data_IF_771641733938
#
_entry.id   IF_771641733938
#
_cell.length_a   1.000
_cell.length_b   1.000
_cell.length_c   1.000
_cell.angle_alpha   90.00
_cell.angle_beta   90.00
_cell.angle_gamma   90.00
#
_symmetry.space_group_name_H-M   'P 1'
#
loop_
_entity.id
_entity.type
_entity.pdbx_description
1 polymer ?
#
# COMPACT_ATOMS: atom_id res chain seq x y z
N UNK A 1 -5.17 -3.73 21.41
CA UNK A 1 -3.42 -4.32 20.78
C UNK A 1 -4.19 -4.74 19.58
N UNK A 2 -3.68 -3.57 18.42
CA UNK A 2 -4.36 -4.61 16.57
C UNK A 2 -4.25 -3.07 16.28
N UNK A 3 -2.70 -2.39 16.26
CA UNK A 3 -2.51 -1.19 15.18
C UNK A 3 -1.44 -1.19 14.88
N UNK A 4 -1.08 -2.68 14.00
CA UNK A 4 0.42 -2.64 13.56
C UNK A 4 0.07 -3.05 11.92
N UNK A 5 -0.98 -3.10 11.36
CA UNK A 5 -1.36 -3.38 9.77
C UNK A 5 -2.37 -2.88 9.48
N UNK A 6 -2.16 -1.27 8.94
CA UNK A 6 -2.77 0.01 8.28
C UNK A 6 -1.82 0.51 7.18
N UNK A 7 -0.40 0.67 7.35
CA UNK A 7 0.14 1.37 6.59
C UNK A 7 0.51 0.05 5.42
N UNK A 8 1.00 -0.87 5.31
CA UNK A 8 1.63 -1.99 4.93
C UNK A 8 0.81 -2.31 3.44
N UNK A 9 1.50 -2.38 2.19
CA UNK A 9 0.29 -2.88 1.10
C UNK A 9 0.66 -3.58 0.42
N UNK A 10 0.63 -4.89 -0.19
CA UNK A 10 0.79 -6.50 -0.34
C UNK A 10 0.93 -6.38 -1.85
N UNK A 11 2.23 -5.88 -2.06
CA UNK A 11 2.21 -6.38 -3.80
C UNK A 11 2.53 -7.59 -3.85
N UNK A 12 2.22 -8.39 -4.81
CA UNK A 12 2.27 -9.37 -5.63
C UNK A 12 2.59 -9.68 -7.07
N UNK A 13 3.50 -11.14 -6.87
CA UNK A 13 4.18 -11.07 -7.95
C UNK A 13 4.43 -12.37 -7.97
N UNK A 14 4.22 -12.60 -9.60
CA UNK A 14 3.71 -14.25 -10.27
C UNK A 14 5.11 -14.65 -10.65
N UNK A 15 5.90 -15.70 -10.50
CA UNK A 15 6.87 -16.15 -10.91
C UNK A 15 6.68 -17.09 -12.10
N UNK A 16 5.54 -17.88 -11.81
CA UNK A 16 5.11 -18.28 -12.54
C UNK A 16 3.42 -18.49 -12.75
N UNK A 17 2.93 -18.59 -14.03
CA UNK A 17 1.27 -18.37 -13.90
C UNK A 17 0.55 -19.05 -15.16
N UNK A 18 -0.28 -19.63 -15.01
CA UNK A 18 -0.81 -20.86 -16.02
C UNK A 18 -2.09 -21.23 -15.59
N UNK A 19 -3.20 -21.00 -15.93
CA UNK A 19 -4.76 -21.32 -15.58
C UNK A 19 -5.00 -21.28 -17.25
N UNK A 20 -5.94 -22.71 -17.86
CA UNK A 20 -6.77 -22.62 -19.15
C UNK A 20 -7.32 -21.38 -19.56
N UNK A 21 -7.36 -20.53 -20.59
CA UNK A 21 -8.40 -19.54 -21.08
C UNK A 21 -9.04 -21.07 -22.07
N UNK A 22 -10.18 -20.12 -22.27
CA UNK A 22 -11.57 -20.86 -23.13
C UNK A 22 -11.40 -19.78 -24.20
N UNK A 23 -11.97 -19.59 -25.27
CA UNK A 23 -11.59 -19.00 -26.19
C UNK A 23 -13.20 -18.92 -26.70
N UNK A 24 -14.07 -18.15 -26.69
CA UNK A 24 -15.47 -17.61 -27.18
C UNK A 24 -15.70 -16.83 -28.28
N UNK A 25 -16.54 -17.26 -29.23
CA UNK A 25 -16.88 -16.25 -30.34
C UNK A 25 -17.57 -15.15 -30.19
N UNK A 26 -18.08 -14.91 -28.81
CA UNK A 26 -18.52 -13.94 -28.28
C UNK A 26 -17.48 -13.35 -27.89
N UNK A 27 -16.97 -12.33 -28.00
CA UNK A 27 -16.03 -11.62 -27.33
C UNK A 27 -16.69 -10.83 -25.74
N UNK A 28 -17.61 -10.66 -25.33
CA UNK A 28 -18.39 -10.50 -24.27
C UNK A 28 -18.54 -11.45 -22.83
N UNK A 29 -18.11 -13.00 -24.08
CA UNK A 29 -17.41 -13.50 -22.51
C UNK A 29 -16.06 -13.47 -21.90
N UNK A 30 -16.20 -13.87 -20.54
CA UNK A 30 -15.06 -13.98 -19.97
C UNK A 30 -13.82 -15.13 -20.94
N UNK A 31 -12.74 -15.04 -20.57
CA UNK A 31 -12.03 -16.20 -21.31
C UNK A 31 -11.50 -17.57 -20.09
N UNK A 32 -12.10 -16.88 -18.80
CA UNK A 32 -11.35 -17.35 -17.80
C UNK A 32 -12.77 -18.24 -16.95
N UNK A 33 -13.56 -18.88 -17.98
CA UNK A 33 -14.61 -19.50 -17.19
C UNK A 33 -14.14 -21.05 -17.05
N UNK A 34 -13.11 -21.74 -17.69
CA UNK A 34 -12.82 -23.20 -17.07
C UNK A 34 -11.77 -22.86 -15.39
N UNK A 35 -11.26 -21.94 -15.62
CA UNK A 35 -10.18 -21.69 -14.42
C UNK A 35 -10.47 -19.82 -14.23
N UNK A 36 -9.93 -19.53 -13.06
CA UNK A 36 -9.33 -18.38 -13.07
C UNK A 36 -9.10 -17.97 -11.22
N UNK A 37 -8.42 -17.05 -11.37
CA UNK A 37 -7.75 -16.67 -9.99
C UNK A 37 -8.27 -15.03 -10.17
N UNK A 38 -9.29 -14.71 -9.22
CA UNK A 38 -9.71 -13.83 -8.76
C UNK A 38 -9.13 -12.77 -7.82
N UNK A 39 -9.04 -11.50 -7.72
CA UNK A 39 -8.33 -10.92 -6.53
C UNK A 39 -9.17 -9.87 -6.10
N UNK A 40 -8.97 -9.53 -5.26
CA UNK A 40 -9.68 -8.16 -4.04
C UNK A 40 -8.77 -7.64 -3.62
N UNK A 41 -8.20 -6.20 -3.94
CA UNK A 41 -7.17 -5.49 -3.68
C UNK A 41 -7.37 -4.55 -2.45
N UNK A 42 -8.85 -4.76 -2.25
CA UNK A 42 -9.29 -4.22 -0.16
C UNK A 42 -9.70 -5.22 0.32
N UNK A 43 -9.44 -6.55 -0.07
CA UNK A 43 -8.80 -7.96 1.03
C UNK A 43 -10.82 -7.93 1.52
N UNK A 44 -11.82 -7.52 1.09
CA UNK A 44 -13.01 -7.94 1.07
C UNK A 44 -12.92 -9.44 1.36
N UNK A 45 -13.84 -9.97 2.51
CA UNK A 45 -14.26 -11.12 2.94
C UNK A 45 -15.18 -11.79 1.53
N UNK A 46 -15.11 -12.53 0.77
CA UNK A 46 -15.68 -13.57 0.21
C UNK A 46 -17.52 -13.68 0.22
N UNK A 47 -17.43 -13.37 1.39
CA UNK A 47 -18.99 -13.55 1.99
C UNK A 47 -20.60 -13.19 1.04
N UNK A 48 -20.46 -12.28 1.01
CA UNK A 48 -21.24 -11.68 0.25
C UNK A 48 -20.78 -11.74 -1.35
N UNK A 49 -21.74 -11.93 -2.41
CA UNK A 49 -21.96 -12.64 -3.66
C UNK A 49 -21.84 -10.95 -4.78
N UNK A 50 -21.94 -9.70 -3.63
CA UNK A 50 -22.12 -8.50 -4.89
C UNK A 50 -20.38 -7.98 -4.45
N UNK A 51 -19.45 -8.43 -3.70
CA UNK A 51 -18.23 -7.77 -4.32
C UNK A 51 -17.40 -8.16 -5.48
N UNK A 52 -17.44 -7.15 -5.94
CA UNK A 52 -16.62 -7.14 -7.50
C UNK A 52 -15.14 -7.48 -7.01
N UNK A 53 -14.51 -8.22 -8.34
CA UNK A 53 -13.64 -8.53 -8.29
C UNK A 53 -12.53 -7.23 -8.48
N UNK A 54 -11.34 -7.14 -8.54
CA UNK A 54 -10.97 -6.18 -8.94
C UNK A 54 -9.85 -6.94 -10.32
N UNK A 55 -9.62 -7.96 -10.07
CA UNK A 55 -8.85 -9.06 -11.64
C UNK A 55 -9.69 -9.98 -11.62
N UNK A 56 -9.39 -10.49 -13.01
CA UNK A 56 -10.01 -12.19 -13.27
C UNK A 56 -8.87 -12.38 -13.51
N UNK A 57 -7.93 -13.56 -13.47
CA UNK A 57 -6.71 -13.70 -14.34
C UNK A 57 -6.96 -15.52 -14.83
N UNK A 58 -6.53 -15.50 -15.80
CA UNK A 58 -6.30 -16.88 -16.63
C UNK A 58 -5.30 -16.47 -17.79
N UNK A 59 -5.03 -17.72 -18.34
CA UNK A 59 -3.35 -17.78 -19.14
C UNK A 59 -2.54 -17.86 -18.80
N UNK A 60 -1.44 -17.19 -19.74
CA UNK A 60 -0.16 -17.56 -18.68
C UNK A 60 0.38 -16.01 -18.84
N UNK A 61 -0.08 -15.16 -18.95
CA UNK A 61 0.27 -13.38 -18.61
C UNK A 61 0.49 -13.27 -17.30
N UNK A 62 1.56 -12.78 -16.53
CA UNK A 62 1.98 -12.57 -15.24
C UNK A 62 1.54 -11.13 -15.41
N UNK A 63 1.17 -10.88 -13.91
CA UNK A 63 0.66 -9.01 -13.30
C UNK A 63 1.16 -9.10 -12.40
N UNK A 64 2.02 -7.97 -12.32
CA UNK A 64 2.69 -7.32 -10.89
C UNK A 64 0.79 -6.34 -10.32
N UNK A 65 0.53 -6.96 -8.54
CA UNK A 65 -0.57 -6.87 -8.26
C UNK A 65 -0.17 -5.92 -7.01
N UNK A 66 -0.90 -4.65 -6.58
CA UNK A 66 -0.89 -3.98 -5.24
C UNK A 66 -2.27 -3.52 -5.15
N UNK A 67 -1.88 -3.72 -3.86
CA UNK A 67 -3.42 -4.10 -2.44
C UNK A 67 -3.73 -2.29 -2.41
N UNK A 68 -4.90 -1.74 -1.93
CA UNK A 68 -4.92 -0.25 -1.64
C UNK A 68 -4.85 -0.64 -0.33
N UNK A 69 -4.80 -1.26 0.77
CA UNK A 69 -4.40 -1.36 1.82
C UNK A 69 -3.78 -2.59 2.25
N UNK A 70 -4.09 -3.45 3.89
CA UNK A 70 -3.11 -3.97 4.19
C UNK A 70 -3.46 -5.07 3.89
N UNK A 71 -4.54 -5.52 3.25
CA UNK A 71 -5.53 -6.59 2.93
C UNK A 71 -5.48 -7.06 1.58
N UNK A 72 -5.02 -8.14 0.96
CA UNK A 72 -5.25 -8.62 -0.37
C UNK A 72 -6.04 -9.95 0.05
N UNK A 73 -7.10 -10.22 -0.88
CA UNK A 73 -7.95 -11.80 -0.94
C UNK A 73 -7.56 -12.11 -2.56
N UNK A 74 -7.22 -13.48 -2.51
CA UNK A 74 -7.58 -14.16 -3.70
C UNK A 74 -8.59 -15.50 -3.68
N UNK A 75 -9.02 -15.51 -4.77
CA UNK A 75 -9.80 -16.92 -5.05
C UNK A 75 -9.43 -17.45 -6.32
N UNK A 76 -8.82 -18.66 -5.86
CA UNK A 76 -8.69 -19.72 -6.90
C UNK A 76 -9.93 -20.68 -7.27
N UNK A 77 -10.43 -21.16 -8.61
CA UNK A 77 -11.14 -21.89 -8.88
C UNK A 77 -10.42 -22.32 -10.28
N UNK A 78 -11.13 -23.73 -9.99
CA UNK A 78 -10.30 -24.42 -10.83
C UNK A 78 -11.39 -25.39 -11.86
N UNK A 79 -11.35 -25.71 -13.44
CA UNK A 79 -12.32 -26.85 -13.84
C UNK A 79 -12.09 -27.34 -14.28
N UNK A 80 -12.54 -28.58 -15.58
CA UNK A 80 -11.95 -29.12 -16.37
C UNK A 80 -10.41 -29.92 -16.72
N UNK A 81 -9.96 -28.51 -17.22
CA UNK A 81 -8.68 -27.92 -17.78
C UNK A 81 -7.97 -28.30 -17.44
N UNK A 82 -6.93 -28.95 -17.23
CA UNK A 82 -5.65 -28.87 -16.12
C UNK A 82 -4.44 -27.81 -16.89
N UNK A 83 -3.99 -26.50 -15.84
CA UNK A 83 -3.22 -25.82 -15.61
C UNK A 83 -1.73 -26.53 -15.14
N UNK A 84 -0.56 -25.54 -15.20
CA UNK A 84 0.65 -25.66 -14.22
C UNK A 84 0.39 -25.60 -12.80
N UNK A 85 -0.50 -24.05 -12.79
CA UNK A 85 -0.99 -23.62 -12.04
C UNK A 85 -0.24 -21.80 -11.37
N UNK A 86 -0.05 -21.87 -10.57
CA UNK A 86 1.02 -20.42 -10.49
C UNK A 86 1.52 -20.28 -9.24
N UNK A 87 3.17 -19.53 -9.04
CA UNK A 87 3.91 -19.40 -8.24
C UNK A 87 3.97 -17.81 -7.99
N UNK A 88 3.73 -17.40 -7.06
CA UNK A 88 3.36 -16.25 -6.59
C UNK A 88 4.96 -16.04 -5.44
N UNK A 89 5.24 -14.58 -5.19
CA UNK A 89 5.89 -13.95 -3.77
C UNK A 89 5.02 -13.20 -3.61
N UNK A 90 4.93 -12.67 -2.13
CA UNK A 90 4.46 -11.44 -1.92
C UNK A 90 5.34 -10.51 -1.12
N UNK A 91 5.41 -9.17 -1.00
CA UNK A 91 6.35 -8.22 0.02
C UNK A 91 5.23 -7.62 0.58
N UNK A 92 5.09 -6.81 1.75
CA UNK A 92 4.43 -5.96 2.24
C UNK A 92 5.51 -4.85 2.23
N UNK A 93 4.35 -3.81 1.72
CA UNK A 93 5.00 -2.47 1.36
C UNK A 93 4.96 -1.31 2.48
N UNK A 94 5.34 -0.90 2.80
CA UNK A 94 4.98 0.36 3.70
C UNK A 94 4.89 1.34 3.05
N UNK A 95 3.74 1.98 2.92
CA UNK A 95 3.35 3.36 2.38
C UNK A 95 2.80 4.58 3.25
N UNK A 96 3.79 5.53 3.78
CA UNK A 96 3.37 6.15 4.79
C UNK A 96 3.00 7.35 4.55
N UNK A 97 2.37 7.56 3.17
CA UNK A 97 1.59 9.00 3.27
C UNK A 97 2.04 10.09 3.26
N UNK A 98 3.32 10.09 3.21
CA UNK A 98 4.04 11.44 3.70
C UNK A 98 4.93 12.19 2.38
N UNK A 99 3.86 13.50 2.29
CA UNK A 99 4.62 14.43 1.53
C UNK A 99 6.55 14.69 1.21
N UNK A 100 6.57 14.51 0.51
CA UNK A 100 8.29 14.85 0.33
C UNK A 100 8.64 13.83 -0.73
N UNK A 101 10.53 13.57 -0.86
CA UNK A 101 11.17 12.86 -1.71
C UNK A 101 11.49 11.53 -0.64
N UNK A 102 10.69 10.17 -0.59
CA UNK A 102 11.23 9.10 0.05
C UNK A 102 12.16 8.77 0.09
N UNK A 103 13.08 8.37 0.90
CA UNK A 103 14.88 7.74 1.10
C UNK A 103 14.49 6.44 -0.14
N UNK A 104 15.30 6.06 -0.97
CA UNK A 104 15.36 5.23 -1.87
C UNK A 104 15.36 3.60 -1.05
N UNK A 105 15.77 3.51 0.13
CA UNK A 105 15.93 2.24 1.02
C UNK A 105 14.74 1.47 1.43
N UNK A 106 13.68 2.55 1.47
CA UNK A 106 12.13 2.19 1.53
C UNK A 106 12.02 2.37 3.13
N UNK A 107 13.32 3.66 3.98
CA UNK A 107 13.19 3.73 5.46
C UNK A 107 12.21 4.51 5.33
N UNK A 108 11.76 5.22 6.37
CA UNK A 108 10.38 6.17 6.95
C UNK A 108 11.52 7.35 7.06
N UNK A 109 12.38 8.02 5.81
CA UNK A 109 12.63 8.91 5.27
C UNK A 109 12.37 10.15 4.61
N UNK A 110 12.40 11.08 4.65
CA UNK A 110 11.49 12.02 3.80
C UNK A 110 12.15 13.97 3.68
N UNK A 111 12.55 13.68 2.50
CA UNK A 111 13.46 14.83 2.42
C UNK A 111 13.25 15.93 1.16
N UNK A 112 13.05 17.42 2.07
CA UNK A 112 11.95 18.68 1.45
C UNK A 112 13.41 19.60 0.83
N UNK A 113 13.21 19.91 -0.48
CA UNK A 113 14.29 20.72 -0.99
C UNK A 113 13.73 21.87 -1.48
N UNK A 114 13.68 23.17 -1.16
CA UNK A 114 13.12 24.18 -0.86
C UNK A 114 13.59 24.54 -2.57
N UNK A 115 14.67 24.52 -2.96
CA UNK A 115 14.62 24.54 -4.64
C UNK A 115 13.71 23.84 -5.20
N UNK A 116 12.82 23.00 -5.24
CA UNK A 116 11.50 22.09 -5.74
C UNK A 116 10.43 22.40 -5.61
N UNK A 117 10.35 23.12 -3.82
CA UNK A 117 9.18 23.07 -3.20
C UNK A 117 9.45 24.51 -1.83
N UNK A 118 9.28 25.44 -1.87
CA UNK A 118 9.24 26.43 -0.99
C UNK A 118 8.93 26.30 0.41
N UNK A 119 7.22 26.14 -0.17
CA UNK A 119 5.60 25.53 1.12
C UNK A 119 5.49 24.22 0.76
N UNK A 120 4.75 23.67 1.78
CA UNK A 120 4.20 22.41 1.56
C UNK A 120 3.84 21.85 3.17
N UNK A 121 3.10 20.74 3.12
CA UNK A 121 2.98 20.11 4.20
C UNK A 121 3.57 18.96 4.51
N UNK A 122 3.52 18.81 5.82
CA UNK A 122 4.44 17.56 6.44
C UNK A 122 2.95 16.42 7.57
N UNK A 123 3.41 15.36 8.00
CA UNK A 123 2.74 14.89 8.73
C UNK A 123 3.14 13.22 8.72
N UNK A 124 2.55 12.74 10.18
CA UNK A 124 2.95 11.51 10.52
C UNK A 124 2.66 10.68 9.48
N UNK A 125 3.12 9.45 9.41
CA UNK A 125 2.57 8.23 9.37
C UNK A 125 1.18 8.17 9.71
N UNK A 126 0.16 7.84 8.12
CA UNK A 126 -0.87 7.71 8.54
C UNK A 126 -2.24 8.68 8.64
N UNK A 127 -1.55 9.89 8.56
CA UNK A 127 -2.42 10.86 9.44
C UNK A 127 -3.61 11.35 8.61
N UNK A 128 -4.86 11.19 9.32
CA UNK A 128 -5.46 11.56 10.14
C UNK A 128 -5.53 10.39 10.97
N UNK A 129 -4.98 9.62 10.74
CA UNK A 129 -5.28 8.58 12.06
C UNK A 129 -3.90 7.93 12.57
N UNK A 130 -4.32 7.32 13.67
CA UNK A 130 -3.02 7.50 14.81
C UNK A 130 -1.94 6.45 14.06
N UNK A 131 -0.68 7.22 13.92
CA UNK A 131 0.50 6.31 13.69
C UNK A 131 0.86 5.04 13.78
N UNK A 132 1.85 3.98 13.65
CA UNK A 132 2.23 2.74 13.89
C UNK A 132 2.71 3.03 15.38
N UNK A 133 2.71 1.65 16.02
CA UNK A 133 3.88 1.79 17.33
C UNK A 133 5.33 1.47 16.78
N UNK A 134 6.42 1.91 17.57
CA UNK A 134 7.57 1.54 16.92
C UNK A 134 8.35 2.02 15.72
N UNK A 135 7.59 3.08 15.27
CA UNK A 135 8.00 3.64 14.03
C UNK A 135 8.99 4.76 14.19
N UNK A 136 9.85 4.70 13.55
CA UNK A 136 10.72 5.83 13.47
C UNK A 136 11.24 6.50 12.36
N UNK A 137 10.06 7.90 12.19
CA UNK A 137 10.57 8.58 10.86
C UNK A 137 11.55 9.90 11.15
N UNK A 138 12.11 10.20 9.92
CA UNK A 138 12.52 11.08 10.11
C UNK A 138 12.91 12.29 8.83
N UNK A 139 12.75 13.74 9.00
CA UNK A 139 12.14 14.60 7.94
C UNK A 139 13.84 15.56 7.71
N UNK A 140 14.04 15.98 6.73
CA UNK A 140 15.19 16.62 6.34
C UNK A 140 14.84 17.65 5.46
N UNK A 141 15.18 19.04 5.75
CA UNK A 141 14.54 20.36 5.36
C UNK A 141 16.01 20.84 4.62
N UNK A 142 16.20 20.99 3.35
CA UNK A 142 17.49 21.36 3.03
C UNK A 142 16.55 22.90 2.00
N UNK A 143 17.01 23.86 2.53
CA UNK A 143 17.40 25.59 2.59
C UNK A 143 18.30 25.62 1.44
N UNK A 144 17.90 26.94 0.65
CA UNK A 144 19.14 27.54 0.24
C UNK A 144 19.93 28.49 0.95
N UNK A 145 20.98 28.80 0.17
CA UNK A 145 21.32 30.03 1.00
C UNK A 145 20.59 31.27 1.57
N UNK A 146 20.43 31.96 2.85
CA UNK A 146 20.13 32.66 3.33
C UNK A 146 18.25 32.14 3.41
N UNK A 147 18.22 31.04 3.04
CA UNK A 147 16.83 30.66 3.65
C UNK A 147 16.52 29.99 5.13
N UNK A 148 15.41 30.10 5.57
CA UNK A 148 15.22 29.46 7.01
C UNK A 148 13.85 28.64 7.03
N UNK A 149 13.81 27.61 7.58
CA UNK A 149 12.70 26.48 7.83
C UNK A 149 12.18 27.42 8.85
N UNK A 150 10.52 27.03 8.49
CA UNK A 150 9.75 27.73 9.48
C UNK A 150 8.44 26.36 10.00
N UNK A 151 8.41 25.63 10.36
CA UNK A 151 7.48 24.65 10.98
C UNK A 151 6.65 24.80 11.47
N UNK A 152 5.05 25.09 11.35
CA UNK A 152 4.15 25.34 11.84
C UNK A 152 2.79 23.96 11.58
N UNK A 153 2.19 23.49 13.03
CA UNK A 153 1.39 22.48 13.62
C UNK A 153 0.23 22.98 13.40
N UNK A 154 0.05 22.33 12.59
CA UNK A 154 -2.06 22.82 12.71
C UNK A 154 -2.47 21.58 13.53
N UNK A 155 -1.71 20.37 13.49
CA UNK A 155 -2.51 18.70 14.79
C UNK A 155 -1.21 18.57 15.11
N UNK A 156 -1.32 18.62 16.53
CA UNK A 156 -0.03 17.75 17.22
C UNK A 156 -0.74 17.32 18.67
N UNK A 157 -0.40 15.29 18.25
CA UNK A 157 -1.13 14.78 19.08
C UNK A 157 -0.17 13.51 19.36
N UNK A 158 0.19 13.48 20.42
CA UNK A 158 1.36 11.97 20.45
C UNK A 158 1.06 11.18 22.25
N UNK A 159 1.63 10.33 22.12
CA UNK A 159 1.23 9.55 23.57
C UNK A 159 2.11 10.63 24.12
N UNK A 160 1.78 10.65 25.70
CA UNK A 160 2.24 11.73 26.62
C UNK A 160 2.40 10.81 27.47
N UNK A 161 3.75 10.29 28.37
CA UNK A 161 4.00 9.60 28.99
C UNK A 161 3.37 10.19 30.11
N UNK A 162 2.65 9.40 31.07
CA UNK A 162 1.69 9.77 32.36
C UNK A 162 2.06 10.35 32.97
N UNK A 163 3.74 10.72 33.12
CA UNK A 163 4.20 11.77 34.24
C UNK A 163 4.34 13.27 33.83
N UNK A 164 4.01 13.53 32.41
CA UNK A 164 4.26 15.05 32.39
C UNK A 164 3.53 15.76 31.58
N UNK A 165 3.25 16.34 31.77
CA UNK A 165 2.14 17.77 30.84
C UNK A 165 3.50 17.99 30.07
N UNK A 166 3.97 17.61 29.01
CA UNK A 166 5.22 18.24 27.96
C UNK A 166 4.48 18.70 27.17
N UNK A 167 3.86 20.05 26.86
CA UNK A 167 3.87 20.77 25.96
C UNK A 167 5.57 21.44 25.63
N UNK A 168 6.47 20.45 25.06
CA UNK A 168 7.55 20.85 25.06
C UNK A 168 7.82 21.47 23.71
N UNK A 169 7.19 22.70 23.35
CA UNK A 169 7.88 23.75 22.55
C UNK A 169 9.50 24.52 22.81
N UNK A 170 10.49 24.10 22.45
CA UNK A 170 11.52 25.33 22.28
C UNK A 170 11.43 26.32 21.17
N UNK A 171 11.69 27.57 21.60
CA UNK A 171 12.37 28.38 20.98
C UNK A 171 13.21 28.83 20.44
#
# INVERSE_FOLDING_TARGET
>A
MQDAQHLERVRLEFSAFNIPKVEHKDKSESNCTDGYLKIYLKGQETADAYDKFDYELCGNETQRVLSDGPRLAMVFSSGELQGRGFKGKYTFETEYKIPGTAAPDGTCSFTYVSSSKKRGELNSPRYPSNYPSDTNCSYLFLGEPNEQVTIVFDHFKIKADGNSNATAGAY
#
